data_IF_890564482849
#
_entry.id   IF_890564482849
#
_cell.length_a   1.000
_cell.length_b   1.000
_cell.length_c   1.000
_cell.angle_alpha   90.00
_cell.angle_beta   90.00
_cell.angle_gamma   90.00
#
_symmetry.space_group_name_H-M   'P 1'
#
loop_
_entity.id
_entity.type
_entity.pdbx_description
1 polymer ?
#
# COMPACT_ATOMS: atom_id res chain seq x y z
N UNK A 1 -12.10 -43.55 5.97
CA UNK A 1 -10.51 -44.21 6.13
C UNK A 1 -10.44 -44.45 3.78
N UNK A 2 -11.26 -45.11 3.32
CA UNK A 2 -11.39 -45.36 2.05
C UNK A 2 -10.75 -43.97 0.92
N UNK A 3 -11.37 -42.62 1.52
CA UNK A 3 -11.47 -41.78 0.64
C UNK A 3 -10.32 -41.15 1.01
N UNK A 4 -9.61 -40.91 2.28
CA UNK A 4 -7.67 -40.40 2.71
C UNK A 4 -7.31 -41.81 1.90
N UNK A 5 -7.28 -43.00 1.94
CA UNK A 5 -6.18 -43.89 0.84
C UNK A 5 -6.46 -43.44 -0.33
N UNK A 6 -7.68 -43.21 -0.93
CA UNK A 6 -7.42 -42.74 -2.61
C UNK A 6 -6.86 -40.97 -2.99
N UNK A 7 -6.95 -40.55 -2.21
CA UNK A 7 -6.23 -39.12 -2.27
C UNK A 7 -4.80 -39.30 -2.25
N UNK A 8 -4.34 -40.04 -0.76
CA UNK A 8 -3.15 -40.14 -0.70
C UNK A 8 -2.64 -40.99 -1.88
N UNK A 9 -3.10 -41.79 -2.76
CA UNK A 9 -2.46 -42.50 -3.58
C UNK A 9 -2.46 -41.33 -4.65
N UNK A 10 -3.41 -41.15 -4.88
CA UNK A 10 -3.56 -40.07 -6.42
C UNK A 10 -2.49 -38.80 -6.20
N UNK A 11 -2.33 -38.32 -4.82
CA UNK A 11 -1.18 -37.53 -4.77
C UNK A 11 -0.04 -38.01 -5.02
N UNK A 12 0.25 -39.26 -4.53
CA UNK A 12 1.58 -40.13 -4.72
C UNK A 12 1.96 -40.66 -5.95
N UNK A 13 0.67 -40.75 -7.13
CA UNK A 13 1.02 -40.81 -8.41
C UNK A 13 1.50 -39.80 -9.16
N UNK A 14 0.47 -38.58 -8.68
CA UNK A 14 0.70 -37.22 -8.93
C UNK A 14 2.16 -36.98 -8.78
N UNK A 15 2.65 -37.16 -7.69
CA UNK A 15 3.74 -36.35 -7.52
C UNK A 15 5.23 -37.32 -8.59
N UNK A 16 4.52 -38.29 -9.06
CA UNK A 16 6.31 -39.12 -9.82
C UNK A 16 5.78 -39.24 -11.06
N UNK A 17 4.33 -39.03 -11.58
CA UNK A 17 3.57 -39.06 -13.17
C UNK A 17 3.38 -37.93 -13.50
N UNK A 18 3.19 -37.28 -12.68
CA UNK A 18 2.45 -35.66 -13.33
C UNK A 18 3.14 -35.04 -13.64
N UNK A 19 2.92 -34.37 -14.85
CA UNK A 19 3.76 -32.78 -15.20
C UNK A 19 3.49 -31.62 -14.09
N UNK A 20 4.54 -31.26 -14.22
CA UNK A 20 4.33 -29.89 -13.24
C UNK A 20 3.79 -28.67 -14.11
N UNK A 21 2.64 -28.13 -13.50
CA UNK A 21 2.13 -27.60 -14.22
C UNK A 21 1.90 -26.10 -13.84
N UNK A 22 2.60 -24.78 -13.96
CA UNK A 22 2.17 -23.47 -13.17
C UNK A 22 0.85 -23.12 -13.50
N UNK A 23 0.14 -22.81 -12.14
CA UNK A 23 -0.94 -22.76 -12.46
C UNK A 23 -1.04 -20.90 -11.59
N UNK A 24 -1.80 -20.53 -12.14
CA UNK A 24 -2.17 -18.50 -12.04
C UNK A 24 -3.35 -18.59 -10.83
N UNK A 25 -3.46 -17.32 -10.42
CA UNK A 25 -4.69 -16.93 -9.56
C UNK A 25 -4.95 -15.27 -10.40
N UNK A 26 -6.06 -15.02 -11.00
CA UNK A 26 -7.07 -13.91 -11.08
C UNK A 26 -5.92 -13.43 -12.71
N UNK A 27 -4.48 -13.62 -12.19
CA UNK A 27 -3.77 -12.90 -13.63
C UNK A 27 -3.04 -13.54 -14.02
N UNK A 28 -2.25 -14.19 -15.10
CA UNK A 28 -1.42 -14.71 -15.43
C UNK A 28 -0.55 -13.93 -17.01
N UNK A 29 0.59 -14.16 -16.79
CA UNK A 29 1.44 -13.52 -17.98
C UNK A 29 0.99 -14.93 -18.80
N UNK A 30 1.26 -13.92 -20.23
CA UNK A 30 0.88 -14.55 -21.51
C UNK A 30 2.14 -14.00 -22.47
N UNK A 31 2.21 -14.22 -23.95
CA UNK A 31 3.10 -13.85 -25.01
C UNK A 31 2.65 -12.58 -25.23
N UNK A 32 3.49 -11.32 -25.24
CA UNK A 32 3.22 -10.21 -25.28
C UNK A 32 2.35 -9.45 -24.09
N UNK A 33 1.60 -9.78 -22.70
CA UNK A 33 0.73 -9.77 -22.05
C UNK A 33 0.14 -9.98 -21.17
N UNK A 34 -0.31 -10.38 -20.69
CA UNK A 34 -1.71 -10.83 -19.75
C UNK A 34 -2.85 -11.60 -19.96
N UNK A 35 -3.45 -12.58 -19.35
CA UNK A 35 -4.81 -12.87 -19.72
C UNK A 35 -5.05 -13.00 -17.76
N UNK A 36 -6.31 -12.58 -18.23
CA UNK A 36 -7.28 -12.50 -16.59
C UNK A 36 -8.17 -13.08 -16.68
N UNK A 37 -8.30 -14.11 -15.33
CA UNK A 37 -9.21 -15.28 -15.00
C UNK A 37 -10.59 -14.15 -15.00
N UNK A 38 -11.93 -14.48 -15.72
CA UNK A 38 -13.29 -13.94 -14.98
C UNK A 38 -13.78 -14.59 -14.20
N UNK A 39 -13.33 -16.12 -13.91
CA UNK A 39 -14.15 -16.49 -12.65
C UNK A 39 -15.45 -17.40 -13.00
N UNK A 40 -15.62 -17.24 -14.51
CA UNK A 40 -16.86 -17.64 -14.92
C UNK A 40 -16.92 -19.67 -15.12
N UNK A 41 -18.02 -19.73 -15.39
CA UNK A 41 -17.93 -21.32 -15.65
C UNK A 41 -17.60 -21.93 -16.41
N UNK A 42 -17.94 -20.94 -17.86
CA UNK A 42 -17.30 -21.22 -18.73
C UNK A 42 -16.14 -21.24 -19.50
N UNK A 43 -15.60 -20.95 -18.31
CA UNK A 43 -13.85 -20.59 -18.18
C UNK A 43 -13.47 -19.64 -19.06
N UNK A 44 -14.22 -18.32 -19.47
CA UNK A 44 -13.39 -17.65 -20.20
C UNK A 44 -12.24 -16.46 -19.38
N UNK A 45 -11.74 -15.96 -20.06
CA UNK A 45 -10.82 -15.12 -19.84
C UNK A 45 -10.42 -13.64 -20.86
N UNK A 46 -9.96 -12.64 -19.87
CA UNK A 46 -9.43 -11.75 -20.64
C UNK A 46 -8.12 -11.68 -21.26
N UNK A 47 -7.66 -11.88 -22.26
CA UNK A 47 -6.03 -11.34 -23.24
C UNK A 47 -5.99 -9.73 -23.47
N UNK A 48 -4.79 -9.32 -22.68
CA UNK A 48 -4.69 -8.27 -22.89
C UNK A 48 -3.37 -7.93 -23.38
N UNK A 49 -3.08 -7.59 -24.83
CA UNK A 49 -1.41 -7.24 -24.69
C UNK A 49 -1.45 -5.73 -25.78
N UNK A 50 -0.36 -5.83 -26.60
CA UNK A 50 -0.10 -4.65 -26.80
C UNK A 50 -0.54 -3.75 -28.22
N UNK A 51 -1.14 -4.80 -28.86
CA UNK A 51 -1.97 -4.58 -30.04
C UNK A 51 -3.83 -4.67 -29.35
N UNK A 52 -4.25 -4.60 -28.21
CA UNK A 52 -5.54 -4.72 -27.77
C UNK A 52 -5.76 -5.72 -27.18
N UNK A 53 -7.35 -5.61 -26.90
CA UNK A 53 -7.62 -6.91 -25.66
C UNK A 53 -8.98 -7.72 -26.51
N UNK A 54 -9.29 -8.89 -25.87
CA UNK A 54 -10.03 -9.79 -26.36
C UNK A 54 -10.65 -10.60 -25.47
N UNK A 55 -11.63 -11.13 -25.29
CA UNK A 55 -12.32 -12.41 -24.42
C UNK A 55 -11.84 -13.28 -25.57
N UNK A 56 -11.54 -14.68 -24.76
CA UNK A 56 -10.98 -15.84 -25.19
C UNK A 56 -11.99 -17.28 -24.15
N UNK A 57 -12.80 -17.45 -25.21
CA UNK A 57 -13.88 -18.43 -24.29
C UNK A 57 -12.86 -19.99 -25.09
N UNK A 58 -13.24 -20.87 -23.31
CA UNK A 58 -12.27 -22.25 -23.73
C UNK A 58 -11.10 -22.15 -23.75
N UNK A 59 -9.86 -22.23 -22.99
CA UNK A 59 -8.67 -22.90 -23.26
C UNK A 59 -8.06 -22.57 -23.49
N UNK A 60 -6.90 -21.39 -23.22
CA UNK A 60 -5.82 -20.99 -24.33
C UNK A 60 -4.62 -21.88 -23.88
N UNK A 61 -4.69 -22.31 -22.73
CA UNK A 61 -3.79 -23.52 -21.94
C UNK A 61 -3.34 -23.00 -20.36
N UNK A 62 -3.30 -21.67 -20.49
CA UNK A 62 -3.38 -21.42 -19.28
C UNK A 62 -4.49 -21.78 -17.98
N UNK A 63 -3.57 -22.26 -17.15
CA UNK A 63 -3.90 -22.64 -15.75
C UNK A 63 -4.17 -21.91 -14.73
N UNK A 64 -5.57 -21.55 -14.68
CA UNK A 64 -6.24 -20.92 -13.34
C UNK A 64 -6.73 -21.86 -11.84
N UNK A 65 -6.08 -21.05 -11.12
CA UNK A 65 -6.60 -21.65 -9.62
C UNK A 65 -7.36 -21.10 -9.23
N UNK A 66 -8.80 -21.62 -9.12
CA UNK A 66 -10.32 -20.56 -8.42
C UNK A 66 -10.66 -21.27 -6.97
N UNK A 67 -9.95 -20.44 -6.22
CA UNK A 67 -10.81 -20.64 -4.73
C UNK A 67 -12.22 -20.50 -4.19
N UNK A 68 -12.66 -21.47 -3.66
CA UNK A 68 -14.24 -21.01 -3.24
C UNK A 68 -14.88 -19.95 -3.06
N UNK A 69 -13.52 -18.91 -2.55
CA UNK A 69 -14.47 -17.47 -1.93
C UNK A 69 -14.43 -16.31 -3.57
N UNK A 70 -13.95 -16.91 -4.17
CA UNK A 70 -13.73 -16.55 -5.82
C UNK A 70 -14.94 -16.05 -6.34
N UNK A 71 -15.31 -14.97 -6.78
CA UNK A 71 -15.95 -14.67 -7.29
C UNK A 71 -15.83 -13.79 -9.06
N UNK A 72 -16.94 -13.82 -9.98
CA UNK A 72 -16.85 -13.67 -11.30
C UNK A 72 -16.78 -12.63 -11.27
N UNK A 73 -16.04 -11.92 -12.90
CA UNK A 73 -15.98 -11.08 -12.67
C UNK A 73 -16.87 -11.00 -14.36
N UNK A 74 -17.79 -9.67 -14.38
CA UNK A 74 -18.94 -9.39 -15.74
C UNK A 74 -17.91 -9.36 -16.63
N UNK A 75 -18.19 -9.85 -18.11
CA UNK A 75 -17.96 -9.68 -19.35
C UNK A 75 -18.08 -8.15 -19.28
N UNK A 76 -16.83 -7.78 -19.94
CA UNK A 76 -16.61 -6.52 -20.02
C UNK A 76 -17.88 -5.66 -21.18
N UNK A 77 -17.83 -4.51 -21.45
CA UNK A 77 -19.36 -3.94 -22.46
C UNK A 77 -18.46 -4.79 -23.83
N UNK A 78 -19.03 -4.57 -24.84
CA UNK A 78 -18.54 -4.98 -26.31
C UNK A 78 -18.07 -3.69 -26.63
N UNK A 79 -16.91 -3.63 -28.23
CA UNK A 79 -16.48 -2.48 -28.49
C UNK A 79 -14.98 -1.86 -28.21
N UNK A 80 -14.58 -1.33 -28.52
CA UNK A 80 -13.46 -0.44 -28.17
C UNK A 80 -13.61 0.35 -27.16
N UNK A 81 -12.82 0.54 -26.39
CA UNK A 81 -12.77 1.26 -25.14
C UNK A 81 -12.33 2.34 -24.78
N UNK A 82 -12.94 3.58 -23.89
CA UNK A 82 -12.14 4.60 -24.32
C UNK A 82 -12.21 5.20 -22.66
N UNK A 83 -11.71 6.94 -22.79
CA UNK A 83 -11.32 7.47 -21.43
C UNK A 83 -12.93 7.75 -20.85
N UNK A 84 -13.64 8.00 -21.58
CA UNK A 84 -15.36 8.71 -20.99
C UNK A 84 -15.74 7.00 -20.26
N UNK A 85 -15.26 6.13 -20.92
CA UNK A 85 -15.60 4.72 -19.45
C UNK A 85 -15.31 4.72 -18.51
N UNK A 86 -13.69 5.13 -18.47
CA UNK A 86 -13.08 5.62 -17.19
C UNK A 86 -13.72 6.71 -16.21
N UNK A 87 -13.93 7.57 -17.12
CA UNK A 87 -15.04 9.07 -16.56
C UNK A 87 -16.40 8.50 -15.37
N UNK A 88 -17.05 7.13 -15.78
CA UNK A 88 -17.88 6.60 -15.32
C UNK A 88 -17.37 6.23 -13.28
N UNK A 89 -16.04 6.41 -13.26
CA UNK A 89 -15.49 5.57 -11.88
C UNK A 89 -15.64 7.03 -11.16
N UNK A 90 -15.21 8.18 -11.50
CA UNK A 90 -15.89 9.30 -10.63
C UNK A 90 -17.01 9.55 -10.06
N UNK A 91 -18.86 8.97 -10.51
CA UNK A 91 -19.34 8.97 -9.62
C UNK A 91 -20.03 8.19 -8.32
N UNK A 92 -17.88 7.13 -8.42
CA UNK A 92 -18.22 6.50 -7.16
C UNK A 92 -16.49 6.88 -6.11
N UNK A 93 -16.11 7.90 -6.85
CA UNK A 93 -14.33 8.20 -6.25
C UNK A 93 -14.56 9.64 -6.02
N UNK A 94 -14.78 9.54 -4.47
CA UNK A 94 -14.44 11.27 -3.91
C UNK A 94 -12.99 11.84 -3.91
N UNK A 95 -12.18 11.85 -5.06
CA UNK A 95 -11.20 12.43 -4.84
C UNK A 95 -10.77 13.62 -5.82
N UNK A 96 -9.47 14.53 -5.52
CA UNK A 96 -9.16 15.24 -6.94
C UNK A 96 -9.25 14.52 -8.22
N UNK A 97 -8.17 15.26 -9.30
CA UNK A 97 -8.31 14.57 -10.69
C UNK A 97 -6.99 13.77 -10.70
N UNK A 98 -5.86 14.39 -9.86
CA UNK A 98 -4.73 13.93 -10.07
C UNK A 98 -4.61 12.01 -9.08
N UNK A 99 -5.21 12.24 -8.10
CA UNK A 99 -5.62 11.39 -7.41
C UNK A 99 -6.58 9.53 -7.93
N UNK A 100 -7.38 10.73 -8.94
CA UNK A 100 -8.38 9.79 -9.44
C UNK A 100 -7.20 8.94 -10.83
N UNK A 101 -6.92 9.32 -11.41
CA UNK A 101 -5.78 9.47 -12.22
C UNK A 101 -4.66 7.93 -11.68
N UNK A 102 -4.18 8.55 -10.39
CA UNK A 102 -3.34 7.68 -10.06
C UNK A 102 -4.18 6.26 -9.70
N UNK A 103 -5.18 6.36 -8.85
CA UNK A 103 -6.00 4.58 -8.49
C UNK A 103 -6.08 4.15 -10.24
N UNK A 104 -6.85 4.70 -10.98
CA UNK A 104 -6.99 4.03 -12.39
C UNK A 104 -5.32 3.36 -12.86
N UNK A 105 -3.89 4.34 -12.83
CA UNK A 105 -3.48 3.94 -13.24
C UNK A 105 -2.76 2.40 -12.22
N UNK A 106 -2.51 2.48 -10.95
CA UNK A 106 -2.71 1.96 -9.82
C UNK A 106 -3.47 0.12 -10.41
N UNK A 107 -5.09 0.41 -10.70
CA UNK A 107 -5.62 -0.54 -11.11
C UNK A 107 -5.10 -1.67 -12.62
N UNK A 108 -4.98 -0.73 -13.47
CA UNK A 108 -4.07 -1.09 -14.58
C UNK A 108 -2.56 -2.13 -13.91
N UNK A 109 -1.76 -1.13 -13.55
CA UNK A 109 -0.50 -1.78 -13.17
C UNK A 109 -1.16 -3.39 -12.33
N UNK A 110 -1.89 -3.47 -11.47
CA UNK A 110 -2.37 -4.75 -10.64
C UNK A 110 -2.94 -5.73 -11.54
N UNK A 111 -3.86 -5.10 -12.50
CA UNK A 111 -4.07 -5.75 -13.54
C UNK A 111 -3.33 -6.43 -14.42
N UNK A 112 -2.14 -5.41 -14.61
CA UNK A 112 -0.74 -6.12 -15.46
C UNK A 112 0.28 -6.80 -14.75
N UNK A 113 -0.01 -7.01 -13.52
CA UNK A 113 1.10 -8.04 -12.44
C UNK A 113 0.67 -9.08 -12.05
N UNK A 114 1.23 -10.25 -13.05
CA UNK A 114 0.96 -11.43 -12.43
C UNK A 114 1.70 -11.52 -11.05
N UNK A 115 0.87 -12.60 -10.13
CA UNK A 115 1.76 -13.14 -9.17
C UNK A 115 2.79 -13.97 -9.44
N UNK A 116 4.13 -13.23 -10.00
CA UNK A 116 5.51 -14.73 -9.96
C UNK A 116 6.23 -14.38 -9.03
N UNK A 117 7.45 -14.62 -9.51
CA UNK A 117 8.78 -14.23 -8.16
C UNK A 117 9.20 -12.59 -8.68
N UNK A 118 9.04 -12.11 -9.77
CA UNK A 118 9.93 -10.81 -10.27
C UNK A 118 8.78 -9.85 -10.09
N UNK A 119 7.48 -9.71 -9.98
CA UNK A 119 6.79 -9.04 -9.67
C UNK A 119 6.73 -8.58 -8.41
N UNK A 120 6.33 -6.98 -8.04
CA UNK A 120 6.07 -6.22 -6.69
C UNK A 120 4.93 -5.69 -7.02
N UNK A 121 4.04 -6.12 -5.69
CA UNK A 121 2.76 -5.04 -5.70
C UNK A 121 3.16 -3.70 -5.20
N UNK A 122 2.69 -2.55 -5.58
CA UNK A 122 1.98 -0.67 -5.09
C UNK A 122 0.97 -1.29 -3.75
N UNK A 123 1.33 -1.03 -2.84
CA UNK A 123 0.05 -0.77 -1.85
C UNK A 123 -0.88 0.34 -1.86
N UNK A 124 -2.10 0.39 -2.33
CA UNK A 124 -2.61 1.18 -2.26
C UNK A 124 -3.42 1.48 -0.76
N UNK A 125 -2.42 3.17 -0.31
CA UNK A 125 -2.66 3.38 0.81
C UNK A 125 -4.02 4.70 1.44
N UNK A 126 -5.21 4.56 1.92
CA UNK A 126 -6.08 4.92 1.70
C UNK A 126 -6.47 5.69 2.95
N UNK A 127 -6.06 7.10 3.05
CA UNK A 127 -6.21 7.95 4.17
C UNK A 127 -7.13 8.80 3.85
N UNK A 128 -8.54 8.84 4.65
CA UNK A 128 -9.50 9.45 4.70
C UNK A 128 -10.34 9.87 6.33
N UNK A 129 -10.90 10.62 6.24
CA UNK A 129 -12.02 10.96 7.67
C UNK A 129 -13.10 9.95 8.00
N UNK A 130 -13.72 9.96 8.76
CA UNK A 130 -14.62 9.22 9.12
C UNK A 130 -16.28 9.69 8.37
N UNK A 131 -16.66 8.83 7.45
CA UNK A 131 -17.98 9.34 6.14
C UNK A 131 -17.17 9.76 5.07
N UNK A 132 -16.48 9.26 4.75
CA UNK A 132 -15.85 9.87 3.41
C UNK A 132 -15.87 8.73 2.32
N UNK A 133 -16.49 7.74 2.66
CA UNK A 133 -17.01 6.61 0.95
C UNK A 133 -16.03 5.72 1.27
N UNK A 134 -14.64 5.97 2.17
CA UNK A 134 -13.78 4.80 1.71
C UNK A 134 -13.90 3.34 1.48
N UNK A 135 -14.79 2.35 2.59
CA UNK A 135 -15.30 1.60 2.53
C UNK A 135 -15.97 0.97 0.68
N UNK A 136 -16.69 2.25 0.71
CA UNK A 136 -17.30 2.15 -0.66
C UNK A 136 -16.32 1.95 -1.39
N UNK A 137 -15.26 2.91 -1.72
CA UNK A 137 -14.65 3.17 -2.65
C UNK A 137 -13.35 1.92 -2.87
N UNK A 138 -13.44 1.10 -1.42
CA UNK A 138 -12.55 -0.02 -1.51
C UNK A 138 -13.23 -1.29 -2.20
N UNK A 139 -14.13 -1.58 -1.28
CA UNK A 139 -14.93 -2.30 -2.18
C UNK A 139 -15.54 -2.14 -3.82
N UNK A 140 -15.41 -1.08 -4.37
CA UNK A 140 -15.15 -0.89 -5.94
C UNK A 140 -14.28 -1.31 -6.22
N UNK A 141 -13.18 -0.93 -5.79
CA UNK A 141 -11.63 -1.64 -6.23
C UNK A 141 -11.67 -3.13 -6.39
N UNK A 142 -12.20 -3.68 -5.21
CA UNK A 142 -12.15 -5.10 -5.08
C UNK A 142 -13.38 -6.14 -6.02
N UNK A 143 -14.52 -5.05 -6.79
CA UNK A 143 -15.32 -5.60 -7.43
C UNK A 143 -14.45 -5.75 -9.01
N UNK A 144 -14.02 -4.66 -9.00
CA UNK A 144 -13.49 -4.29 -10.57
C UNK A 144 -12.06 -5.08 -10.72
N UNK A 145 -11.23 -5.75 -9.73
CA UNK A 145 -9.99 -5.97 -10.02
C UNK A 145 -9.75 -7.77 -9.58
N UNK A 146 -10.55 -8.02 -8.90
CA UNK A 146 -10.39 -9.35 -7.70
C UNK A 146 -12.11 -9.36 -6.82
N UNK A 147 -13.27 -9.92 -7.42
CA UNK A 147 -14.46 -9.80 -6.22
C UNK A 147 -14.28 -11.09 -5.81
N UNK A 148 -14.51 -11.10 -4.77
CA UNK A 148 -14.14 -11.93 -3.79
C UNK A 148 -15.46 -12.25 -2.26
N UNK A 149 -15.83 -12.99 -1.95
CA UNK A 149 -17.13 -13.29 -1.22
C UNK A 149 -16.64 -12.64 0.40
N UNK A 150 -15.64 -12.52 0.74
CA UNK A 150 -14.79 -12.10 2.02
C UNK A 150 -15.23 -10.73 1.87
N UNK A 151 -14.59 -10.08 0.75
CA UNK A 151 -14.62 -8.43 0.24
C UNK A 151 -13.84 -8.05 1.57
N UNK A 152 -13.98 -6.78 2.20
CA UNK A 152 -13.26 -6.28 2.88
C UNK A 152 -12.72 -6.96 4.49
N UNK A 153 -11.39 -6.77 5.28
CA UNK A 153 -11.01 -7.52 5.70
C UNK A 153 -10.59 -7.04 6.91
N UNK A 154 -10.31 -7.36 8.48
CA UNK A 154 -10.00 -6.90 9.67
C UNK A 154 -8.80 -7.16 9.83
N UNK A 155 -7.32 -6.81 9.83
CA UNK A 155 -6.06 -7.08 9.73
C UNK A 155 -5.95 -8.19 10.76
N UNK A 156 -6.17 -9.44 10.48
CA UNK A 156 -5.68 -10.89 11.26
C UNK A 156 -4.58 -10.83 12.09
N UNK A 157 -5.01 -11.09 13.49
CA UNK A 157 -3.32 -11.09 14.82
C UNK A 157 -2.92 -12.35 14.01
N UNK A 158 -3.18 -13.85 13.62
CA UNK A 158 -1.83 -14.33 13.45
C UNK A 158 -1.38 -14.63 11.65
N UNK A 159 -0.19 -14.90 11.50
CA UNK A 159 0.56 -15.20 10.06
C UNK A 159 -0.39 -16.19 9.49
N UNK A 160 -0.85 -17.24 9.70
CA UNK A 160 -1.61 -18.26 9.31
C UNK A 160 -2.48 -17.92 8.24
N UNK A 161 -3.83 -16.87 9.22
CA UNK A 161 -4.38 -16.31 8.41
C UNK A 161 -3.89 -15.33 7.38
N UNK A 162 -3.12 -14.35 7.69
CA UNK A 162 -2.58 -13.38 6.73
C UNK A 162 -2.54 -14.30 5.33
N UNK A 163 -1.32 -15.51 5.59
CA UNK A 163 -0.78 -16.35 4.84
C UNK A 163 -2.09 -16.86 3.62
N UNK A 164 -3.27 -17.15 4.73
CA UNK A 164 -4.46 -17.99 3.69
C UNK A 164 -5.05 -17.02 2.37
N UNK A 165 -5.85 -15.85 3.49
CA UNK A 165 -5.91 -14.49 2.82
C UNK A 165 -4.97 -14.38 1.70
N UNK A 166 -3.70 -14.58 1.31
CA UNK A 166 -2.67 -13.77 0.39
C UNK A 166 -2.95 -14.95 -0.78
N UNK A 167 -2.79 -16.04 -0.43
CA UNK A 167 -2.92 -17.41 -1.08
C UNK A 167 -4.19 -16.94 -2.11
N UNK A 168 -5.14 -17.09 -1.62
CA UNK A 168 -6.58 -17.08 -2.04
C UNK A 168 -7.38 -15.82 -2.75
N UNK A 169 -6.52 -15.08 -2.88
CA UNK A 169 -6.69 -13.90 -3.25
C UNK A 169 -5.72 -12.87 -4.34
N UNK A 170 -6.06 -11.92 -5.03
CA UNK A 170 -5.09 -11.34 -6.11
C UNK A 170 -5.20 -9.82 -5.64
N UNK A 171 -5.74 -9.24 -4.93
CA UNK A 171 -6.15 -8.05 -3.67
C UNK A 171 -6.65 -8.81 -2.53
N UNK A 172 -5.70 -8.04 -1.22
CA UNK A 172 -6.54 -7.95 -0.11
C UNK A 172 -7.00 -6.89 0.17
N UNK A 173 -7.66 -6.12 0.89
CA UNK A 173 -8.21 -5.30 1.36
C UNK A 173 -8.42 -5.49 2.54
N UNK A 174 -7.61 -4.08 3.94
CA UNK A 174 -7.72 -4.01 4.96
C UNK A 174 -8.39 -3.46 5.56
N UNK A 175 -9.59 -2.91 6.62
CA UNK A 175 -9.70 -1.81 7.22
C UNK A 175 -9.47 -1.57 8.62
N UNK A 176 -9.55 -0.51 9.13
CA UNK A 176 -9.84 0.17 10.26
C UNK A 176 -8.12 0.39 10.70
N UNK A 177 -6.99 0.11 9.79
CA UNK A 177 -5.66 0.50 9.88
C UNK A 177 -5.55 1.91 11.10
N UNK A 178 -4.85 1.58 12.47
CA UNK A 178 -4.66 2.22 12.70
C UNK A 178 -2.67 1.96 13.13
N UNK A 179 -2.06 3.00 13.64
CA UNK A 179 -1.03 3.04 14.03
C UNK A 179 -0.37 1.30 14.11
N UNK A 180 0.76 1.52 13.05
CA UNK A 180 0.95 -0.07 12.64
C UNK A 180 2.45 -0.27 13.29
N UNK A 181 2.72 -1.55 13.66
CA UNK A 181 3.32 -2.02 14.36
C UNK A 181 5.00 -2.06 13.47
N UNK A 182 6.37 -2.04 13.91
CA UNK A 182 7.14 -2.40 13.09
C UNK A 182 7.00 -3.81 12.48
N UNK A 183 6.63 -5.09 13.07
CA UNK A 183 6.15 -6.48 12.60
C UNK A 183 5.51 -5.95 11.73
N UNK A 184 4.28 -5.53 11.90
CA UNK A 184 3.11 -5.52 11.06
C UNK A 184 3.53 -4.79 9.56
N UNK A 185 3.92 -3.92 9.36
CA UNK A 185 4.91 -3.03 8.71
C UNK A 185 5.79 -3.96 7.55
N UNK A 186 6.63 -4.76 8.62
CA UNK A 186 7.02 -5.43 7.84
C UNK A 186 6.85 -6.89 7.21
N UNK A 187 5.28 -7.64 7.70
CA UNK A 187 5.18 -8.46 6.85
C UNK A 187 3.83 -8.00 5.76
N UNK A 188 3.15 -6.87 6.14
CA UNK A 188 2.90 -5.81 4.66
C UNK A 188 3.65 -6.18 3.61
N UNK A 189 4.81 -4.91 3.86
CA UNK A 189 6.36 -5.44 2.87
C UNK A 189 6.40 -6.95 2.15
N UNK A 190 6.46 -7.14 3.50
CA UNK A 190 6.64 -9.09 2.52
C UNK A 190 5.36 -9.65 1.67
N UNK A 191 4.27 -9.26 2.29
CA UNK A 191 3.23 -9.86 1.37
C UNK A 191 3.26 -8.72 -0.07
N UNK A 192 3.15 -8.07 0.12
CA UNK A 192 3.36 -6.33 -1.51
C UNK A 192 4.70 -7.26 -2.05
N UNK A 193 6.10 -7.58 -1.77
CA UNK A 193 6.89 -7.90 -2.38
C UNK A 193 7.28 -9.71 -3.06
N UNK A 194 6.17 -10.45 -2.55
CA UNK A 194 6.69 -11.93 -2.34
C UNK A 194 7.46 -12.09 -1.10
N UNK A 195 7.31 -13.36 -0.49
CA UNK A 195 7.97 -14.00 0.44
C UNK A 195 7.42 -15.55 0.95
N UNK A 196 8.33 -16.06 1.79
CA UNK A 196 7.42 -16.88 2.67
C UNK A 196 7.34 -16.60 4.11
N UNK A 197 6.02 -17.06 4.52
CA UNK A 197 5.62 -17.46 6.08
C UNK A 197 5.83 -18.61 6.66
N UNK A 198 6.99 -18.26 7.85
CA UNK A 198 6.94 -19.62 8.34
C UNK A 198 5.97 -19.66 9.56
N UNK A 199 5.64 -21.07 9.64
CA UNK A 199 4.65 -21.54 10.97
C UNK A 199 4.62 -22.88 11.38
N UNK A 200 4.67 -22.61 12.84
CA UNK A 200 5.12 -24.49 12.86
C UNK A 200 4.34 -25.37 12.59
N UNK A 201 4.45 -26.09 12.41
CA UNK A 201 3.08 -27.55 11.83
C UNK A 201 2.94 -27.87 13.33
N UNK A 202 1.94 -28.27 13.98
CA UNK A 202 1.10 -28.68 14.88
C UNK A 202 1.03 -29.88 14.67
N UNK A 203 1.73 -30.79 15.47
CA UNK A 203 1.89 -32.65 15.44
C UNK A 203 3.36 -32.69 14.86
N UNK A 204 4.26 -32.22 15.01
CA UNK A 204 5.48 -32.37 14.52
C UNK A 204 6.43 -31.50 15.30
N UNK A 205 7.71 -32.10 16.10
CA UNK A 205 8.68 -31.15 16.66
C UNK A 205 9.72 -30.83 15.54
N UNK A 206 9.85 -31.18 14.61
CA UNK A 206 10.44 -30.54 13.69
C UNK A 206 10.24 -29.89 12.22
N UNK A 207 9.00 -29.96 11.47
CA UNK A 207 8.09 -29.43 10.71
C UNK A 207 8.06 -27.85 10.78
N UNK A 208 8.15 -27.29 9.92
CA UNK A 208 7.97 -26.14 9.50
C UNK A 208 6.53 -25.91 8.31
N UNK A 209 5.34 -25.17 8.28
CA UNK A 209 5.11 -24.88 7.55
C UNK A 209 5.28 -23.76 6.41
N UNK A 210 5.64 -23.76 5.68
CA UNK A 210 5.87 -22.53 4.45
C UNK A 210 4.73 -22.64 3.90
N UNK A 211 4.43 -20.95 4.15
CA UNK A 211 2.83 -20.56 3.05
C UNK A 211 4.00 -19.45 2.56
N UNK A 212 3.92 -19.63 1.13
CA UNK A 212 4.17 -18.46 -0.02
C UNK A 212 3.34 -17.40 -0.08
N UNK A 213 3.98 -16.33 -0.04
CA UNK A 213 2.94 -15.01 -0.04
C UNK A 213 3.68 -14.06 -1.02
N UNK A 214 2.08 -13.28 -1.85
CA UNK A 214 2.41 -12.63 -2.50
C UNK A 214 0.93 -12.19 -3.16
N UNK A 215 0.80 -10.66 -2.86
CA UNK A 215 -0.46 -10.54 -2.75
C UNK A 215 -0.44 -8.71 -3.01
N UNK A 216 -1.38 -8.03 -3.98
CA UNK A 216 -1.44 -7.01 -3.45
C UNK A 216 -2.51 -6.15 -2.50
N UNK A 217 -2.16 -5.14 -1.97
CA UNK A 217 -3.05 -4.52 -0.75
C UNK A 217 -3.77 -3.24 -1.45
N UNK A 218 -4.66 -2.98 -0.40
CA UNK A 218 -5.37 -1.89 -0.08
C UNK A 218 -6.04 -1.54 1.60
N UNK A 219 -4.94 -0.78 1.95
CA UNK A 219 -5.07 -0.44 3.11
C UNK A 219 -5.79 0.47 3.49
N UNK A 220 -7.08 0.39 4.32
CA UNK A 220 -7.67 1.92 5.06
C UNK A 220 -7.44 2.18 5.97
N UNK A 221 -7.09 3.41 6.38
CA UNK A 221 -6.73 4.13 7.77
C UNK A 221 -7.51 5.75 8.12
N UNK A 222 -6.82 5.78 9.28
CA UNK A 222 -7.44 7.32 9.55
C UNK A 222 -6.38 7.84 10.13
N UNK A 223 -6.17 8.64 9.23
CA UNK A 223 -4.60 9.98 9.80
C UNK A 223 -3.20 9.12 9.22
N UNK A 224 -2.15 9.49 9.56
CA UNK A 224 -0.97 8.73 9.31
C UNK A 224 -0.57 7.49 10.12
N UNK A 225 -1.42 6.89 9.69
CA UNK A 225 -1.27 4.91 10.22
C UNK A 225 0.17 4.15 9.66
N UNK A 226 0.65 4.88 8.69
CA UNK A 226 2.21 4.19 8.06
C UNK A 226 3.50 5.18 8.62
N UNK A 227 3.94 4.56 9.66
CA UNK A 227 4.89 5.46 10.20
C UNK A 227 6.88 4.69 9.85
N UNK A 228 6.21 3.73 9.44
CA UNK A 228 7.70 2.79 9.00
C UNK A 228 7.97 3.11 7.87
N UNK A 229 9.08 4.12 7.26
CA UNK A 229 10.06 4.27 6.01
C UNK A 229 9.64 3.05 4.61
N UNK A 230 10.55 1.99 5.54
CA UNK A 230 9.99 1.24 4.29
C UNK A 230 8.80 1.05 3.39
N UNK A 231 7.77 0.62 4.48
CA UNK A 231 6.14 0.24 4.03
C UNK A 231 5.94 1.57 3.45
N UNK A 232 6.24 2.31 3.72
CA UNK A 232 5.85 4.13 2.96
C UNK A 232 6.37 4.01 1.57
N UNK A 233 7.90 3.21 1.46
CA UNK A 233 8.36 3.40 -0.38
C UNK A 233 7.39 2.91 -0.51
N UNK A 234 7.02 2.02 -0.54
CA UNK A 234 5.95 0.83 -1.35
C UNK A 234 4.43 1.05 -1.28
N UNK A 235 3.91 1.98 -0.87
CA UNK A 235 2.48 2.61 -1.31
C UNK A 235 2.63 3.78 -2.31
N UNK A 236 1.06 3.88 -2.80
CA UNK A 236 0.62 4.60 -2.95
C UNK A 236 -0.46 5.10 -2.42
N UNK A 237 0.06 6.80 -1.10
CA UNK A 237 -1.26 6.97 -0.56
C UNK A 237 -2.33 8.01 -1.17
N UNK A 238 -3.20 8.05 -1.45
CA UNK A 238 -4.50 8.30 -1.84
C UNK A 238 -5.47 8.83 -0.81
N UNK A 239 -5.85 10.24 -0.41
CA UNK A 239 -6.37 11.03 0.04
C UNK A 239 -7.85 11.35 -0.20
N UNK A 240 -8.77 10.44 0.42
CA UNK A 240 -10.35 10.79 0.19
C UNK A 240 -10.58 11.97 0.66
N UNK A 241 -11.49 12.69 0.10
CA UNK A 241 -12.07 13.92 0.33
C UNK A 241 -13.38 13.64 1.49
N UNK A 242 -13.97 14.11 2.28
CA UNK A 242 -14.90 14.65 2.88
C UNK A 242 -16.55 14.93 2.05
N UNK A 243 -17.24 13.80 2.33
CA UNK A 243 -18.56 14.00 1.80
C UNK A 243 -19.37 14.71 2.33
N UNK A 244 -19.98 15.60 1.90
CA UNK A 244 -20.93 16.59 2.65
C UNK A 244 -22.40 15.97 2.72
N UNK A 245 -23.21 16.10 3.94
CA UNK A 245 -24.23 15.84 4.87
C UNK A 245 -25.54 15.32 3.57
N UNK A 246 -25.51 16.71 2.77
CA UNK A 246 -26.40 16.82 2.09
C UNK A 246 -26.19 15.80 0.44
N UNK A 247 -25.14 15.36 -0.01
CA UNK A 247 -24.64 14.86 -0.70
C UNK A 247 -24.65 13.13 -0.70
N UNK A 248 -24.66 12.97 0.11
CA UNK A 248 -24.45 11.28 1.08
C UNK A 248 -25.70 10.37 -0.17
N UNK A 249 -25.33 9.86 -1.07
CA UNK A 249 -26.15 8.47 -1.46
C UNK A 249 -26.35 7.30 -0.76
N UNK A 250 -27.19 6.15 -0.66
CA UNK A 250 -27.04 4.89 0.26
C UNK A 250 -26.40 4.30 -0.83
N UNK A 251 -25.03 3.48 -0.13
CA UNK A 251 -24.34 2.79 -0.40
C UNK A 251 -25.14 1.40 -1.62
N UNK A 252 -26.04 1.11 -0.82
CA UNK A 252 -26.93 0.06 -1.76
C UNK A 252 -27.16 0.93 -3.03
N UNK A 253 -27.34 1.86 -3.49
CA UNK A 253 -28.24 3.23 -4.73
C UNK A 253 -26.61 2.74 -5.46
N UNK A 254 -25.75 3.29 -5.03
CA UNK A 254 -24.31 3.56 -5.57
C UNK A 254 -23.83 2.07 -6.21
N UNK A 255 -23.97 1.06 -5.09
CA UNK A 255 -23.50 -0.21 -6.09
C UNK A 255 -24.35 -1.29 -6.88
N UNK A 256 -25.91 -0.89 -6.89
CA UNK A 256 -26.71 -0.99 -7.79
C UNK A 256 -26.37 0.22 -9.80
N UNK A 257 -25.76 0.98 -9.16
CA UNK A 257 -25.34 1.92 -10.57
C UNK A 257 -24.02 1.71 -10.91
N UNK A 258 -23.32 1.01 -10.16
CA UNK A 258 -21.89 0.13 -10.17
C UNK A 258 -22.11 -0.58 -11.41
N UNK A 259 -22.76 -1.81 -10.62
CA UNK A 259 -23.08 -2.80 -11.26
C UNK A 259 -23.70 -2.71 -12.78
N UNK A 260 -24.54 -2.10 -12.94
CA UNK A 260 -24.81 -1.55 -14.02
C UNK A 260 -23.40 -0.63 -15.23
N UNK A 261 -22.47 0.03 -14.87
CA UNK A 261 -22.13 0.54 -15.22
C UNK A 261 -20.36 -0.50 -15.45
N UNK A 262 -20.28 -0.96 -14.42
CA UNK A 262 -18.79 -1.89 -14.31
C UNK A 262 -18.93 -3.02 -15.51
N UNK A 263 -19.34 -3.07 -16.57
CA UNK A 263 -18.72 -3.65 -17.89
C UNK A 263 -17.98 -3.08 -18.57
N UNK A 264 -18.98 -1.76 -18.79
CA UNK A 264 -18.44 -0.69 -19.73
C UNK A 264 -17.40 0.24 -18.92
N UNK A 265 -16.97 0.32 -17.17
CA UNK A 265 -15.86 0.38 -16.90
C UNK A 265 -14.43 -0.29 -17.25
N UNK A 266 -15.20 -1.84 -17.01
CA UNK A 266 -13.59 -2.93 -17.51
C UNK A 266 -13.70 -2.62 -19.10
N UNK A 267 -14.32 -1.98 -19.67
CA UNK A 267 -13.72 -2.48 -21.09
C UNK A 267 -12.69 -1.08 -21.68
N UNK A 268 -12.95 0.06 -20.80
CA UNK A 268 -12.50 1.13 -20.57
C UNK A 268 -10.83 0.66 -19.55
N UNK A 269 -11.06 -0.18 -19.12
CA UNK A 269 -9.86 -0.66 -18.39
C UNK A 269 -9.16 -1.01 -18.77
N UNK A 270 -9.56 -2.32 -19.42
CA UNK A 270 -8.84 -3.45 -20.27
C UNK A 270 -8.04 -2.36 -21.44
N UNK A 271 -9.06 -1.75 -22.33
CA UNK A 271 -8.28 -0.51 -23.55
C UNK A 271 -7.25 0.11 -22.74
N UNK A 272 -7.30 0.93 -21.80
CA UNK A 272 -6.15 1.69 -21.26
C UNK A 272 -4.85 0.53 -21.04
N UNK A 273 -4.94 -0.13 -20.13
CA UNK A 273 -4.03 -1.49 -20.09
C UNK A 273 -3.48 -2.16 -21.20
N UNK A 274 -4.14 -1.94 -22.63
CA UNK A 274 -3.53 -2.37 -23.69
C UNK A 274 -2.64 -1.20 -23.98
N UNK A 275 -3.19 -0.09 -24.10
CA UNK A 275 -2.31 1.05 -24.38
C UNK A 275 -1.41 1.13 -23.51
N UNK A 276 -1.19 0.88 -21.93
CA UNK A 276 0.08 0.92 -21.27
C UNK A 276 1.18 0.11 -21.87
N UNK A 277 0.81 -1.48 -22.07
CA UNK A 277 1.33 -2.08 -22.64
C UNK A 277 2.37 -1.81 -23.55
N UNK A 278 1.38 -1.55 -24.64
CA UNK A 278 2.06 -0.52 -26.04
C UNK A 278 3.18 0.68 -25.65
N UNK A 279 2.83 1.42 -24.68
CA UNK A 279 3.74 2.23 -24.25
C UNK A 279 4.78 1.88 -23.59
N UNK A 280 4.91 0.66 -22.79
CA UNK A 280 5.91 0.76 -21.48
C UNK A 280 7.29 0.63 -22.69
N UNK A 281 7.50 -0.02 -24.06
CA UNK A 281 8.71 0.01 -24.37
C UNK A 281 9.69 0.67 -24.58
N UNK A 282 8.92 2.16 -24.57
CA UNK A 282 9.04 3.53 -25.45
C UNK A 282 9.15 4.61 -24.09
N UNK A 283 9.05 4.19 -22.75
CA UNK A 283 9.00 5.43 -21.53
C UNK A 283 10.27 4.88 -20.85
N UNK A 284 10.42 5.99 -20.19
CA UNK A 284 11.49 6.03 -18.75
C UNK A 284 11.17 6.73 -17.98
N UNK A 285 11.25 6.02 -16.86
CA UNK A 285 10.64 6.95 -15.75
C UNK A 285 11.67 8.27 -15.55
N UNK A 286 10.75 9.55 -15.06
CA UNK A 286 11.60 10.69 -14.99
C UNK A 286 11.73 10.89 -12.93
N UNK A 287 11.11 10.69 -12.65
CA UNK A 287 11.11 10.35 -11.13
C UNK A 287 10.78 8.86 -10.72
N UNK A 288 11.90 8.27 -11.05
CA UNK A 288 12.03 6.97 -10.46
C UNK A 288 12.04 6.81 -8.82
N UNK A 289 11.65 6.05 -7.96
CA UNK A 289 11.26 5.44 -6.81
C UNK A 289 11.14 4.53 -6.73
N UNK A 290 11.06 3.96 -5.35
CA UNK A 290 11.83 2.49 -4.97
C UNK A 290 10.89 1.06 -5.55
N UNK A 291 9.40 1.75 -5.95
CA UNK A 291 8.39 0.71 -7.10
C UNK A 291 8.74 1.28 -8.80
N UNK A 292 10.10 0.95 -9.05
CA UNK A 292 9.91 1.54 -10.17
C UNK A 292 8.77 0.98 -11.27
N UNK A 293 8.36 -0.27 -11.59
CA UNK A 293 7.93 -0.84 -12.58
C UNK A 293 6.68 0.09 -12.15
N UNK A 294 6.15 0.53 -11.26
CA UNK A 294 4.88 1.33 -11.14
C UNK A 294 5.01 2.97 -11.77
N UNK A 295 6.67 3.33 -11.29
CA UNK A 295 6.88 4.61 -12.10
C UNK A 295 7.16 4.58 -13.88
N UNK A 296 7.39 3.33 -13.82
CA UNK A 296 7.56 3.06 -15.74
C UNK A 296 5.66 3.17 -15.95
N UNK A 297 4.94 2.67 -15.42
CA UNK A 297 3.22 2.60 -15.52
C UNK A 297 2.88 4.03 -15.18
N UNK A 298 2.84 4.49 -14.84
CA UNK A 298 3.02 5.70 -14.32
C UNK A 298 3.18 6.78 -15.83
N UNK A 299 4.68 6.59 -16.03
CA UNK A 299 4.92 7.15 -17.40
C UNK A 299 4.25 6.68 -18.41
N UNK A 300 3.99 5.23 -18.75
CA UNK A 300 2.69 4.90 -20.16
C UNK A 300 1.60 5.13 -19.95
N UNK A 301 1.43 5.18 -18.81
CA UNK A 301 0.30 6.10 -18.59
C UNK A 301 -0.27 7.79 -18.96
N UNK A 302 0.81 8.12 -18.79
CA UNK A 302 1.16 9.82 -19.41
C UNK A 302 1.35 9.74 -20.63
N UNK A 303 1.99 9.53 -21.82
CA UNK A 303 2.17 8.77 -22.65
C UNK A 303 0.90 8.53 -23.42
N UNK A 304 0.16 7.15 -23.07
CA UNK A 304 -1.06 6.78 -23.79
C UNK A 304 -2.42 7.87 -23.38
N UNK A 305 -2.31 8.75 -22.17
CA UNK A 305 -3.46 9.79 -22.06
C UNK A 305 -3.60 11.08 -22.34
N UNK A 306 -1.83 10.92 -23.30
CA UNK A 306 -1.64 12.75 -23.43
C UNK A 306 -1.30 13.71 -22.50
N UNK A 307 -0.73 12.66 -20.89
CA UNK A 307 -0.52 13.62 -19.96
C UNK A 307 0.97 13.94 -20.28
N UNK A 308 1.08 15.73 -19.87
CA UNK A 308 2.63 15.88 -20.04
C UNK A 308 3.46 14.40 -18.95
N UNK A 309 4.25 14.75 -19.36
CA UNK A 309 5.54 14.06 -19.24
C UNK A 309 6.05 14.26 -17.65
N UNK A 310 5.96 13.45 -16.68
CA UNK A 310 6.71 13.39 -15.44
C UNK A 310 5.50 14.00 -14.42
N UNK A 311 4.39 14.16 -14.70
CA UNK A 311 2.89 14.73 -14.08
C UNK A 311 2.54 13.93 -12.59
N UNK A 312 2.57 12.56 -13.39
CA UNK A 312 1.83 11.54 -12.10
C UNK A 312 3.14 11.04 -11.25
N UNK A 313 4.07 10.78 -12.06
CA UNK A 313 5.71 10.62 -11.61
C UNK A 313 6.01 11.38 -10.14
N UNK A 314 6.04 12.94 -10.77
CA UNK A 314 6.22 13.70 -9.64
C UNK A 314 5.39 13.86 -8.74
N UNK A 315 4.41 13.40 -8.94
CA UNK A 315 2.78 13.72 -7.89
C UNK A 315 3.11 12.58 -6.33
N UNK A 316 3.63 11.28 -7.42
CA UNK A 316 3.53 9.93 -6.49
C UNK A 316 4.78 10.47 -5.40
N UNK A 317 6.17 10.59 -6.48
CA UNK A 317 7.48 10.96 -6.03
C UNK A 317 7.00 11.80 -4.79
N UNK A 318 6.19 13.30 -4.67
CA UNK A 318 6.06 14.03 -3.56
C UNK A 318 4.86 13.62 -2.23
N UNK A 319 3.92 12.70 -2.78
CA UNK A 319 3.10 11.80 -1.93
C UNK A 319 3.77 10.59 -1.04
N UNK A 320 4.87 10.31 -1.76
CA UNK A 320 5.90 9.33 -0.62
C UNK A 320 7.01 9.98 0.25
N UNK A 321 6.87 11.18 -0.20
CA UNK A 321 7.76 12.19 0.33
C UNK A 321 6.80 13.12 1.81
N UNK A 322 6.10 13.49 1.23
CA UNK A 322 4.66 13.84 2.40
C UNK A 322 4.47 12.65 3.62
N UNK A 323 4.04 11.59 3.08
CA UNK A 323 3.73 10.62 4.02
C UNK A 323 4.63 10.04 4.79
N UNK A 324 6.40 10.04 4.39
CA UNK A 324 7.89 9.94 5.05
C UNK A 324 7.76 10.93 6.29
N UNK A 325 7.51 12.20 5.99
CA UNK A 325 7.53 13.40 6.71
C UNK A 325 7.06 13.61 7.51
N UNK A 326 5.16 13.44 7.35
CA UNK A 326 4.27 13.19 8.04
C UNK A 326 4.72 11.93 9.51
N UNK A 327 5.21 10.87 9.07
CA UNK A 327 5.80 9.81 10.02
C UNK A 327 6.62 10.83 10.64
N UNK A 328 7.73 11.36 10.34
CA UNK A 328 8.61 11.31 10.97
C UNK A 328 8.09 12.46 12.09
N UNK A 329 7.33 13.49 11.67
CA UNK A 329 6.17 14.72 12.91
C UNK A 329 6.01 14.44 13.99
N UNK A 330 5.18 12.98 13.09
CA UNK A 330 4.59 12.10 14.66
C UNK A 330 5.29 11.35 15.90
N UNK A 331 6.41 11.22 15.64
CA UNK A 331 7.74 11.07 16.23
C UNK A 331 7.22 11.68 17.44
N UNK A 332 7.27 10.89 18.45
CA UNK A 332 6.96 11.71 19.99
C UNK A 332 8.32 12.02 20.44
N UNK A 333 9.46 12.03 20.01
CA UNK A 333 10.83 12.52 20.18
C UNK A 333 11.13 13.37 19.52
N UNK A 334 10.45 13.67 18.03
CA UNK A 334 10.32 14.74 17.19
C UNK A 334 9.33 15.84 17.07
N UNK A 335 8.38 15.57 17.94
CA UNK A 335 7.38 16.64 18.04
C UNK A 335 7.71 16.99 19.15
N UNK A 336 8.48 16.49 20.30
CA UNK A 336 8.33 17.35 21.46
C UNK A 336 9.86 17.98 20.98
N UNK A 337 10.86 17.86 20.60
CA UNK A 337 11.80 18.40 19.93
C UNK A 337 11.34 20.10 19.33
N UNK A 338 10.10 19.94 18.45
CA UNK A 338 10.08 21.08 17.48
C UNK A 338 9.14 21.70 18.89
N UNK A 339 8.19 21.24 19.63
CA UNK A 339 8.16 21.98 20.55
C UNK A 339 9.11 22.72 21.53
N UNK A 340 9.78 21.74 22.17
CA UNK A 340 10.77 22.51 22.76
C UNK A 340 11.49 23.62 21.84
N UNK A 341 12.49 23.41 20.41
CA UNK A 341 12.67 24.34 19.83
C UNK A 341 11.55 25.66 19.94
N UNK A 342 10.26 25.70 19.58
CA UNK A 342 9.62 26.67 20.11
C UNK A 342 9.40 27.76 20.66
N UNK A 343 9.64 27.30 21.95
CA UNK A 343 10.11 27.42 23.44
C UNK A 343 11.20 28.42 23.87
N UNK A 344 11.95 27.73 23.16
CA UNK A 344 13.07 28.38 23.81
C UNK A 344 13.73 29.70 23.66
N UNK A 345 12.78 30.19 22.41
CA UNK A 345 12.89 31.86 22.08
C UNK A 345 12.57 32.46 23.47
N UNK A 346 11.30 31.87 24.51
CA UNK A 346 9.88 32.75 25.42
C UNK A 346 10.40 32.35 26.82
N UNK A 347 11.03 31.20 26.56
CA UNK A 347 10.78 30.53 28.02
C UNK A 347 12.26 31.02 28.79
N UNK A 348 12.18 31.83 29.48
CA UNK A 348 13.28 32.32 30.66
C UNK A 348 13.63 31.13 31.56
N UNK A 349 12.91 30.04 32.07
CA UNK A 349 13.48 29.06 32.70
C UNK A 349 14.16 27.79 31.75
N UNK A 350 14.34 28.15 30.87
CA UNK A 350 15.43 26.86 29.62
C UNK A 350 16.76 27.75 28.94
N UNK A 351 16.49 28.99 28.88
CA UNK A 351 17.04 30.14 28.00
C UNK A 351 18.16 31.16 29.52
N UNK A 352 19.84 30.88 29.09
CA UNK A 352 20.43 32.15 29.66
C UNK A 352 20.25 33.43 29.71
N UNK A 353 19.48 33.57 28.36
CA UNK A 353 19.81 35.11 27.47
C UNK A 353 18.20 34.70 26.68
N UNK A 354 17.69 36.06 26.95
CA UNK A 354 16.51 36.66 26.21
C UNK A 354 16.54 36.42 24.76
N UNK A 355 17.51 35.50 24.21
CA UNK A 355 17.68 35.53 22.57
C UNK A 355 18.56 34.52 22.25
N UNK A 356 18.34 33.40 22.88
CA UNK A 356 18.74 32.68 22.83
C UNK A 356 18.05 31.43 21.76
N UNK A 357 18.99 31.29 20.74
CA UNK A 357 18.40 30.20 19.66
C UNK A 357 19.28 28.65 19.86
N UNK A 358 19.67 28.66 21.14
CA UNK A 358 20.61 27.47 21.52
C UNK A 358 20.37 27.36 22.48
N UNK A 359 20.48 25.74 23.21
CA UNK A 359 20.29 25.26 24.29
C UNK A 359 21.31 24.14 24.69
N UNK A 360 22.16 24.06 25.68
CA UNK A 360 23.42 23.08 26.03
C UNK A 360 22.78 22.56 27.63
N UNK A 361 23.07 21.08 27.43
CA UNK A 361 22.61 20.19 28.83
C UNK A 361 23.06 19.06 28.40
N UNK A 362 22.99 18.42 29.78
CA UNK A 362 23.17 17.07 29.46
C UNK A 362 22.10 15.61 29.29
N UNK A 363 22.05 14.41 28.37
CA UNK A 363 21.08 13.96 27.81
C UNK A 363 19.91 13.79 28.74
N UNK A 364 20.45 13.51 30.59
CA UNK A 364 19.03 13.30 31.11
C UNK A 364 18.21 14.86 31.30
N UNK A 365 19.35 16.03 31.57
CA UNK A 365 18.41 17.31 31.18
C UNK A 365 17.70 17.01 30.36
N UNK A 366 18.00 16.79 29.29
CA UNK A 366 17.17 17.03 27.88
C UNK A 366 15.72 16.22 27.94
N UNK A 367 16.03 14.55 28.37
CA UNK A 367 14.82 13.75 28.21
C UNK A 367 13.95 14.40 29.95
N UNK A 368 14.28 15.28 30.50
CA UNK A 368 13.47 16.03 32.02
C UNK A 368 12.62 16.89 30.90
N UNK A 369 13.38 17.89 30.45
CA UNK A 369 13.23 18.97 29.79
C UNK A 369 11.72 19.07 28.58
N UNK A 370 12.05 17.99 27.77
CA UNK A 370 11.23 17.46 27.04
C UNK A 370 9.79 16.53 27.45
N UNK A 371 10.28 15.81 28.37
CA UNK A 371 9.35 15.13 29.41
C UNK A 371 7.95 16.03 29.76
N UNK A 372 8.72 16.92 30.50
CA UNK A 372 8.05 18.35 31.30
C UNK A 372 6.95 19.34 30.09
N UNK A 373 7.28 19.56 29.47
CA UNK A 373 6.34 19.46 27.96
C UNK A 373 5.09 19.21 28.55
N UNK A 374 3.88 20.44 28.39
CA UNK A 374 2.49 20.05 27.60
C UNK A 374 1.76 19.32 29.00
N UNK A 375 2.00 19.69 30.07
CA UNK A 375 1.78 19.07 31.87
C UNK A 375 2.16 17.61 31.39
N UNK A 376 3.88 17.50 31.20
CA UNK A 376 4.29 15.98 31.08
C UNK A 376 3.59 15.10 30.09
N UNK A 377 2.71 15.62 29.00
CA UNK A 377 2.14 14.53 28.18
C UNK A 377 3.22 13.73 27.67
N UNK A 378 4.58 13.58 27.34
CA UNK A 378 5.00 13.14 26.91
C UNK A 378 5.55 11.91 27.70
N UNK A 379 6.32 12.61 29.07
CA UNK A 379 6.25 11.54 30.31
C UNK A 379 5.46 10.26 30.27
N UNK A 380 4.16 10.08 29.91
CA UNK A 380 3.20 9.14 29.71
C UNK A 380 2.88 8.23 28.52
N UNK A 381 3.48 8.73 27.41
CA UNK A 381 3.51 8.20 26.35
C UNK A 381 4.51 6.97 26.04
N UNK A 382 4.21 5.66 26.25
CA UNK A 382 4.77 4.52 26.07
C UNK A 382 5.81 4.59 24.85
N UNK A 383 5.87 5.62 23.82
CA UNK A 383 6.58 5.53 22.60
C UNK A 383 7.75 6.58 22.97
N UNK A 384 7.71 7.35 23.97
CA UNK A 384 9.23 8.45 24.46
C UNK A 384 9.94 7.21 24.95
N UNK A 385 11.08 7.89 24.53
CA UNK A 385 12.58 7.38 25.53
C UNK A 385 12.15 7.53 26.98
N UNK A 386 12.50 6.26 27.65
CA UNK A 386 12.61 5.97 29.24
C UNK A 386 14.12 6.45 29.78
N UNK A 387 14.74 6.55 29.22
CA UNK A 387 16.18 7.37 29.52
C UNK A 387 16.96 7.98 28.66
N UNK A 388 17.83 8.48 29.02
CA UNK A 388 18.78 9.38 27.97
C UNK A 388 19.83 8.29 27.07
N UNK A 389 19.58 7.35 27.32
CA UNK A 389 20.51 6.71 26.80
C UNK A 389 19.63 6.17 25.21
N UNK A 390 18.33 6.03 25.39
CA UNK A 390 17.81 5.80 24.59
C UNK A 390 16.95 6.71 23.72
N UNK A 391 16.74 8.31 24.47
CA UNK A 391 16.55 9.56 24.01
C UNK A 391 17.56 9.72 23.21
N UNK A 392 19.26 9.71 23.19
CA UNK A 392 20.35 9.75 22.35
C UNK A 392 20.60 9.49 20.86
N UNK A 393 19.74 7.77 21.50
CA UNK A 393 19.89 7.07 19.97
C UNK A 393 19.01 7.56 19.48
N UNK A 394 17.53 8.08 19.48
CA UNK A 394 16.72 8.52 18.76
C UNK A 394 16.92 9.75 18.69
N UNK A 395 17.48 10.49 18.73
CA UNK A 395 18.17 11.58 18.41
C UNK A 395 18.73 12.26 17.02
N UNK A 396 20.07 10.58 17.41
CA UNK A 396 20.93 10.62 16.24
C UNK A 396 20.07 10.06 15.03
N UNK A 397 19.00 9.07 15.33
CA UNK A 397 18.10 8.99 14.16
C UNK A 397 17.44 9.99 13.32
N UNK A 398 17.05 11.21 14.28
CA UNK A 398 16.02 11.72 14.39
C UNK A 398 16.80 13.16 13.45
N UNK A 399 18.79 13.04 13.40
CA UNK A 399 19.34 14.55 13.68
C UNK A 399 19.16 14.90 11.77
N UNK A 400 18.82 14.38 11.12
CA UNK A 400 18.80 14.67 9.75
C UNK A 400 17.43 15.57 9.42
N UNK A 401 16.27 14.85 9.85
CA UNK A 401 14.89 15.57 9.98
C UNK A 401 14.74 16.27 10.67
N UNK A 402 15.12 16.38 11.62
CA UNK A 402 15.42 17.93 12.98
C UNK A 402 15.74 18.82 12.01
N UNK A 403 17.09 18.37 11.26
CA UNK A 403 17.89 19.72 10.86
C UNK A 403 17.03 20.61 9.78
N UNK A 404 15.43 19.58 9.04
CA UNK A 404 14.97 19.86 7.69
C UNK A 404 13.86 21.13 8.39
N UNK A 405 13.73 20.97 10.03
CA UNK A 405 12.61 21.41 10.45
C UNK A 405 13.66 22.42 11.31
N UNK A 406 14.38 23.20 11.24
CA UNK A 406 15.61 24.13 11.77
C UNK A 406 16.09 23.61 12.75
N UNK A 407 16.37 22.53 13.01
CA UNK A 407 16.61 22.35 14.76
C UNK A 407 18.41 21.57 14.29
N UNK A 408 19.10 21.96 14.98
CA UNK A 408 20.15 21.23 14.44
C UNK A 408 20.64 20.68 15.55
N UNK A 409 20.97 19.78 16.22
CA UNK A 409 21.62 18.66 17.30
C UNK A 409 22.87 18.31 17.27
N UNK A 410 23.72 18.95 18.39
CA UNK A 410 25.26 18.53 18.37
C UNK A 410 25.25 17.81 19.93
N UNK A 411 26.42 16.51 19.52
CA UNK A 411 26.95 16.05 20.27
C UNK A 411 28.22 15.83 20.48
N UNK A 412 28.59 16.58 21.92
CA UNK A 412 29.69 16.90 22.28
C UNK A 412 30.05 15.61 23.27
N UNK A 413 31.58 14.51 23.03
CA UNK A 413 32.02 14.42 23.57
C UNK A 413 33.07 14.74 25.21
N UNK A 414 32.91 15.31 26.08
CA UNK A 414 34.25 16.05 27.22
C UNK A 414 34.17 14.62 28.23
N UNK A 415 34.31 15.44 29.57
CA UNK A 415 34.27 14.83 31.10
C UNK A 415 32.81 14.25 31.00
N UNK A 416 31.73 14.91 30.22
CA UNK A 416 30.53 15.04 30.54
C UNK A 416 30.06 14.70 29.13
N UNK A 417 29.16 14.20 28.37
CA UNK A 417 28.37 14.24 27.30
C UNK A 417 27.44 15.10 27.41
N UNK A 418 27.62 15.59 26.89
CA UNK A 418 26.51 17.36 26.64
C UNK A 418 25.96 17.15 24.84
N UNK A 419 24.73 17.42 24.91
CA UNK A 419 23.93 17.80 23.94
C UNK A 419 23.47 19.50 23.27
N UNK A 420 23.95 20.02 22.26
CA UNK A 420 23.58 21.04 22.09
C UNK A 420 22.38 21.29 20.86
N UNK A 421 21.45 22.19 21.31
CA UNK A 421 20.30 21.94 20.51
C UNK A 421 20.15 23.68 19.56
N UNK A 422 20.29 23.75 18.23
CA UNK A 422 20.16 25.35 17.93
C UNK A 422 18.93 25.44 17.02
N UNK A 423 18.60 26.29 17.13
CA UNK A 423 17.25 26.92 16.03
C UNK A 423 18.63 27.95 14.89
N UNK A 424 18.24 27.33 13.71
CA UNK A 424 18.35 27.95 12.39
C UNK A 424 17.67 28.44 11.80
N UNK A 425 17.11 29.99 12.02
CA UNK A 425 16.25 30.64 11.56
C UNK A 425 16.32 30.85 10.43
#
# INVERSE_FOLDING_TARGET
DQINFLFNRMESYSAHFGENIHSFYRVAPCEGGVEIDLGSSDLSHVKITAEGWSIVYRGSGTKFLRFKNMQALPLPAEGKGSIDDLNLLKKYFNTDWTSFILVIAWIVYIMLTPKIHSSNFVILALNAVAGSGKSLFTKILLLLIDPTAVGIRTFPQNKKAVGIAAKSSHVVAYDNMRRLSKFISDLLCQLATGGVLTDRKLYTDDGETLINVHVALILNGIHHYIEEPDLADRCLPINLEAINSTDRIPESELLNQFHNDRPVILRGIYQLASDVLKALPSVNPTHPVRMVEFSRTLAAVEAAKGIPVGTLQEEYARRLQDIKRDAVLSDPVMEAMVEFANRLPYDSEFSLRSDATEWTGTPTELLVALGDLNGKRYRYNKQFPDSAISLSKRLRVLEKDLLKEGIEVLFKRSKVRLITIRINT
#
